data_IF_743787047259
#
_entry.id   IF_743787047259
#
_cell.length_a   1.000
_cell.length_b   1.000
_cell.length_c   1.000
_cell.angle_alpha   90.00
_cell.angle_beta   90.00
_cell.angle_gamma   90.00
#
_symmetry.space_group_name_H-M   'P 1'
#
loop_
_entity.id
_entity.type
_entity.pdbx_description
1 polymer ?
#
# COMPACT_ATOMS: atom_id res chain seq x y z
N UNK A 1 28.00 4.29 6.78
CA UNK A 1 26.84 5.55 6.00
C UNK A 1 25.34 4.75 5.72
N UNK A 2 24.53 4.62 6.52
CA UNK A 2 23.24 3.55 6.01
C UNK A 2 22.95 4.77 5.03
N UNK A 3 22.60 4.28 4.08
CA UNK A 3 21.99 5.31 2.60
C UNK A 3 20.51 4.42 3.16
N UNK A 4 19.65 5.38 3.51
CA UNK A 4 18.18 4.93 3.73
C UNK A 4 17.50 5.10 2.45
N UNK A 5 17.38 3.42 2.14
CA UNK A 5 16.89 3.26 0.75
C UNK A 5 15.50 3.59 0.97
N UNK A 6 15.00 5.02 0.44
CA UNK A 6 13.63 4.93 0.70
C UNK A 6 12.81 4.58 -0.14
N UNK A 7 12.00 4.48 0.84
CA UNK A 7 10.52 2.99 0.27
C UNK A 7 10.89 3.22 -1.25
N UNK A 8 10.47 2.30 -2.30
CA UNK A 8 9.59 2.29 -3.24
C UNK A 8 8.10 3.38 -3.24
N UNK A 9 7.51 2.71 -1.93
CA UNK A 9 6.36 2.87 -2.18
C UNK A 9 6.61 4.77 -1.50
N UNK A 10 7.55 5.23 -1.12
CA UNK A 10 8.34 7.10 -0.59
C UNK A 10 8.15 7.56 -1.83
N UNK A 11 8.76 6.52 -3.05
CA UNK A 11 9.42 7.64 -4.14
C UNK A 11 8.55 7.55 -4.88
N UNK A 12 7.41 6.79 -4.90
CA UNK A 12 6.10 6.58 -5.31
C UNK A 12 5.45 8.02 -5.84
N UNK A 13 4.76 8.31 -3.88
CA UNK A 13 4.11 9.19 -3.34
C UNK A 13 4.75 10.67 -4.07
N UNK A 14 6.34 11.09 -3.46
CA UNK A 14 6.82 12.18 -3.77
C UNK A 14 6.85 12.16 -5.47
N UNK A 15 7.35 11.44 -6.28
CA UNK A 15 6.60 11.66 -8.04
C UNK A 15 5.44 12.09 -8.26
N UNK A 16 4.33 11.59 -6.99
CA UNK A 16 3.16 11.49 -7.77
C UNK A 16 2.82 13.21 -7.04
N UNK A 17 3.21 13.79 -5.94
CA UNK A 17 2.75 14.95 -5.76
C UNK A 17 3.48 16.07 -6.75
N UNK A 18 4.94 15.55 -7.00
CA UNK A 18 5.64 16.37 -8.35
C UNK A 18 4.73 16.77 -9.24
N UNK A 19 4.24 15.41 -9.92
CA UNK A 19 3.56 15.41 -11.06
C UNK A 19 1.78 16.54 -10.97
N UNK A 20 1.63 15.82 -9.92
CA UNK A 20 0.24 16.46 -9.84
C UNK A 20 0.70 18.46 -9.78
N UNK A 21 1.45 18.97 -8.80
CA UNK A 21 2.08 19.85 -8.67
C UNK A 21 1.96 20.96 -10.08
N UNK A 22 3.19 19.99 -10.74
CA UNK A 22 2.96 20.42 -12.50
C UNK A 22 2.14 20.24 -13.03
N UNK A 23 1.36 19.75 -13.32
CA UNK A 23 0.21 19.47 -13.78
C UNK A 23 -0.78 20.76 -13.44
N UNK A 24 -0.98 21.17 -11.87
CA UNK A 24 -2.20 21.91 -11.70
C UNK A 24 -0.86 23.50 -12.47
N UNK A 25 0.06 23.51 -12.19
CA UNK A 25 0.68 24.93 -12.50
C UNK A 25 0.34 24.56 -13.91
N UNK A 26 0.94 24.06 -14.66
CA UNK A 26 0.35 23.88 -16.34
C UNK A 26 -1.04 24.46 -16.30
N UNK A 27 -1.73 24.13 -15.82
CA UNK A 27 -3.78 24.04 -16.24
C UNK A 27 -3.74 25.39 -15.68
N UNK A 28 -3.18 26.35 -14.15
CA UNK A 28 -3.15 27.80 -14.12
C UNK A 28 -2.78 28.33 -15.17
N UNK A 29 -1.47 28.37 -15.44
CA UNK A 29 -0.79 28.83 -16.71
C UNK A 29 -1.80 29.25 -18.05
N UNK A 30 -2.52 27.87 -18.32
CA UNK A 30 -3.38 27.91 -19.30
C UNK A 30 -4.61 28.76 -19.08
N UNK A 31 -5.37 28.47 -17.99
CA UNK A 31 -6.17 29.61 -17.29
C UNK A 31 -6.31 30.96 -17.87
N UNK A 32 -4.97 31.43 -16.90
CA UNK A 32 -4.66 32.78 -17.49
C UNK A 32 -4.70 33.42 -18.34
N UNK A 33 -3.46 32.48 -19.64
CA UNK A 33 -3.72 32.85 -20.71
C UNK A 33 -5.21 32.78 -21.76
N UNK A 34 -5.71 31.74 -21.11
CA UNK A 34 -7.56 32.28 -21.74
C UNK A 34 -8.05 33.39 -22.01
N UNK A 35 -7.96 33.86 -20.46
CA UNK A 35 -8.45 35.06 -20.32
C UNK A 35 -7.61 35.93 -21.21
N UNK A 36 -6.30 36.14 -21.44
CA UNK A 36 -5.36 37.16 -21.53
C UNK A 36 -6.09 36.98 -23.34
N UNK A 37 -5.86 35.83 -24.41
CA UNK A 37 -6.32 35.27 -25.60
C UNK A 37 -7.70 36.24 -25.93
N UNK A 38 -9.20 35.43 -24.64
CA UNK A 38 -10.35 35.87 -25.23
C UNK A 38 -11.04 37.44 -24.63
N UNK A 39 -9.72 37.98 -24.08
CA UNK A 39 -10.55 39.74 -23.95
C UNK A 39 -10.47 39.75 -22.23
N UNK A 40 -9.66 40.06 -21.36
CA UNK A 40 -9.85 40.50 -20.06
C UNK A 40 -10.79 40.63 -19.61
N UNK A 41 -12.38 41.60 -20.01
CA UNK A 41 -13.13 42.07 -19.84
C UNK A 41 -14.23 41.21 -19.98
N UNK A 42 -14.03 39.89 -20.91
CA UNK A 42 -15.61 38.65 -21.33
C UNK A 42 -14.85 37.55 -20.49
N UNK A 43 -14.17 37.90 -19.88
CA UNK A 43 -12.95 36.22 -19.10
C UNK A 43 -13.50 36.43 -17.23
N UNK A 44 -12.95 35.30 -17.38
CA UNK A 44 -13.13 34.63 -15.62
C UNK A 44 -12.04 35.68 -14.67
N UNK A 45 -11.06 36.64 -15.36
CA UNK A 45 -10.56 37.56 -14.73
C UNK A 45 -11.74 38.51 -13.98
N UNK A 46 -12.79 38.93 -14.94
CA UNK A 46 -14.04 40.10 -14.87
C UNK A 46 -14.65 39.49 -13.32
N UNK A 47 -14.64 38.29 -12.99
CA UNK A 47 -14.95 37.58 -11.85
C UNK A 47 -14.58 38.80 -9.99
N UNK A 48 -15.80 39.47 -9.86
CA UNK A 48 -15.24 40.47 -9.38
C UNK A 48 -15.17 40.24 -7.34
N UNK A 49 -14.71 38.74 -7.00
CA UNK A 49 -15.18 38.60 -5.44
C UNK A 49 -13.80 37.62 -5.06
N UNK A 50 -12.55 38.28 -5.41
CA UNK A 50 -11.41 37.51 -4.89
C UNK A 50 -10.66 38.07 -3.73
N UNK A 51 -10.28 39.72 -4.51
CA UNK A 51 -9.38 40.16 -3.61
C UNK A 51 -10.54 41.23 -2.90
N UNK A 52 -10.72 41.21 -1.58
CA UNK A 52 -11.13 42.15 -0.43
C UNK A 52 -9.72 42.85 -0.19
N UNK A 53 -9.68 44.40 -0.03
CA UNK A 53 -8.79 44.59 0.55
C UNK A 53 -9.62 45.33 1.54
N UNK A 54 -9.20 45.74 2.80
CA UNK A 54 -9.89 46.71 3.31
C UNK A 54 -9.41 47.87 3.64
N UNK A 55 -9.83 49.01 2.75
CA UNK A 55 -10.48 50.39 2.69
C UNK A 55 -10.06 50.93 4.34
N UNK A 56 -9.69 52.34 4.07
CA UNK A 56 -10.10 53.10 5.75
C UNK A 56 -10.67 54.10 4.82
N UNK A 57 -11.91 54.50 4.99
CA UNK A 57 -12.53 56.02 4.75
C UNK A 57 -11.85 56.90 5.27
N UNK A 58 -12.00 57.87 4.99
CA UNK A 58 -11.57 59.50 5.90
C UNK A 58 -11.70 59.54 6.98
N UNK A 59 -13.33 58.71 7.82
CA UNK A 59 -13.72 59.02 8.88
C UNK A 59 -13.11 57.77 9.46
N UNK A 60 -12.29 56.96 9.41
CA UNK A 60 -11.88 55.76 10.06
C UNK A 60 -12.59 54.68 9.85
N UNK A 61 -13.64 54.31 8.99
CA UNK A 61 -14.89 53.19 9.10
C UNK A 61 -13.71 52.31 8.02
N UNK A 62 -13.73 50.65 8.14
CA UNK A 62 -13.06 50.13 7.28
C UNK A 62 -13.82 49.95 6.32
N UNK A 63 -13.93 49.89 5.20
CA UNK A 63 -14.56 49.72 3.69
C UNK A 63 -14.10 48.35 2.87
N UNK A 64 -14.92 47.35 2.76
CA UNK A 64 -14.44 46.30 1.85
C UNK A 64 -14.28 46.71 0.25
N UNK A 65 -13.12 47.32 -0.03
CA UNK A 65 -13.09 47.17 -1.42
C UNK A 65 -13.18 46.23 -2.46
N UNK A 66 -13.72 45.51 -3.32
CA UNK A 66 -13.82 44.79 -4.04
C UNK A 66 -12.91 45.19 -5.18
N UNK A 67 -11.57 44.83 -5.74
CA UNK A 67 -11.20 45.04 -6.70
C UNK A 67 -11.17 43.94 -7.65
N UNK A 68 -11.87 44.30 -9.00
CA UNK A 68 -11.86 43.15 -10.18
C UNK A 68 -10.58 42.62 -10.36
N UNK A 69 -10.42 41.48 -10.17
CA UNK A 69 -8.80 40.27 -10.73
C UNK A 69 -8.60 41.08 -11.99
N UNK A 70 -9.34 41.89 -12.71
CA UNK A 70 -8.81 42.88 -13.69
C UNK A 70 -7.82 43.93 -13.80
N UNK A 71 -7.66 44.27 -12.58
CA UNK A 71 -7.14 45.69 -12.12
C UNK A 71 -6.20 45.17 -11.29
N UNK A 72 -6.34 43.64 -11.06
CA UNK A 72 -5.35 43.15 -9.92
C UNK A 72 -3.65 43.23 -10.57
N UNK A 73 -2.35 43.07 -9.93
CA UNK A 73 -1.36 42.83 -10.23
C UNK A 73 -1.08 41.48 -10.46
N UNK A 74 0.05 41.27 -11.88
CA UNK A 74 0.09 40.26 -12.78
C UNK A 74 0.48 38.77 -11.67
N UNK A 75 1.07 39.21 -10.48
CA UNK A 75 0.99 38.13 -9.44
C UNK A 75 -0.10 37.57 -8.83
N UNK A 76 -1.02 38.52 -8.73
CA UNK A 76 -2.34 37.97 -7.85
C UNK A 76 -3.23 37.40 -9.02
N UNK A 77 -2.94 37.55 -10.34
CA UNK A 77 -4.02 37.15 -11.20
C UNK A 77 -3.18 35.06 -11.47
N UNK A 78 -1.95 35.66 -11.62
CA UNK A 78 -1.23 34.11 -11.38
C UNK A 78 -1.57 33.33 -10.02
N UNK A 79 -1.46 33.65 -9.08
CA UNK A 79 -2.17 33.33 -8.03
C UNK A 79 -3.29 32.92 -7.94
N UNK A 80 -4.49 33.67 -8.64
CA UNK A 80 -5.62 33.28 -8.67
C UNK A 80 -6.17 32.02 -9.50
N UNK A 81 -4.94 32.19 -10.76
CA UNK A 81 -5.25 31.19 -11.55
C UNK A 81 -4.74 29.66 -11.62
N UNK A 82 -3.65 30.06 -10.84
CA UNK A 82 -3.32 28.32 -9.59
C UNK A 82 -4.29 27.86 -9.32
N UNK A 83 -4.87 28.63 -8.31
CA UNK A 83 -5.95 28.61 -7.25
C UNK A 83 -6.99 27.57 -7.89
N UNK A 84 -7.58 28.30 -9.58
CA UNK A 84 -8.90 28.02 -9.38
C UNK A 84 -8.65 26.57 -10.27
N UNK A 85 -7.16 26.33 -10.63
CA UNK A 85 -6.92 24.98 -11.50
C UNK A 85 -6.55 24.18 -10.03
N UNK A 86 -5.88 24.35 -9.08
CA UNK A 86 -6.07 24.02 -7.67
C UNK A 86 -7.54 22.89 -7.51
N UNK A 87 -7.82 24.32 -7.10
CA UNK A 87 -9.53 24.04 -6.49
C UNK A 87 -10.15 22.67 -7.49
N UNK A 88 -10.32 23.02 -8.46
CA UNK A 88 -10.86 22.10 -9.91
C UNK A 88 -10.38 21.15 -9.63
N UNK A 89 -9.08 20.34 -9.95
CA UNK A 89 -8.56 19.60 -10.10
C UNK A 89 -8.45 18.67 -8.86
N UNK A 90 -8.56 19.14 -8.00
CA UNK A 90 -9.03 18.59 -6.45
C UNK A 90 -10.17 18.40 -6.07
N UNK A 91 -11.10 18.78 -7.14
CA UNK A 91 -12.91 18.66 -6.76
C UNK A 91 -13.31 19.73 -5.91
N UNK A 92 -12.53 20.74 -5.33
CA UNK A 92 -12.72 21.45 -3.95
C UNK A 92 -14.34 22.12 -4.68
N UNK A 93 -13.67 23.27 -5.62
CA UNK A 93 -14.65 23.65 -6.84
C UNK A 93 -15.25 24.69 -5.97
N UNK A 94 -14.68 25.80 -5.41
CA UNK A 94 -15.42 26.50 -4.11
C UNK A 94 -16.60 27.55 -5.30
N UNK A 95 -16.55 27.55 -6.37
CA UNK A 95 -17.35 28.57 -7.58
C UNK A 95 -17.34 30.07 -7.10
N UNK A 96 -16.10 30.50 -6.57
CA UNK A 96 -15.48 31.86 -6.06
C UNK A 96 -14.86 32.23 -7.57
N UNK A 97 -14.41 31.47 -8.26
CA UNK A 97 -14.06 31.59 -9.95
C UNK A 97 -14.85 30.60 -10.68
N UNK A 98 -15.32 31.41 -12.10
CA UNK A 98 -16.34 30.40 -12.78
C UNK A 98 -16.18 31.11 -14.58
N UNK A 99 -16.05 30.20 -14.95
CA UNK A 99 -15.86 30.67 -16.42
C UNK A 99 -16.96 32.00 -16.91
N UNK A 100 -16.61 32.94 -17.57
CA UNK A 100 -17.52 33.81 -18.04
C UNK A 100 -18.34 33.65 -19.35
N UNK A 101 -17.79 32.67 -20.35
CA UNK A 101 -18.04 32.36 -21.42
C UNK A 101 -17.97 31.01 -21.73
N UNK A 102 -18.86 30.70 -22.87
CA UNK A 102 -19.57 29.29 -23.45
C UNK A 102 -17.68 28.44 -23.27
N UNK A 103 -16.81 29.20 -24.19
CA UNK A 103 -15.34 28.20 -24.62
C UNK A 103 -14.93 28.01 -23.11
N UNK A 104 -14.66 29.10 -22.15
CA UNK A 104 -13.91 28.96 -21.02
C UNK A 104 -15.09 27.38 -20.52
N UNK A 105 -16.08 27.63 -20.27
CA UNK A 105 -17.02 26.64 -19.62
C UNK A 105 -16.81 25.02 -20.29
N UNK A 106 -16.65 25.26 -21.34
CA UNK A 106 -15.81 23.88 -22.53
C UNK A 106 -14.68 23.82 -21.95
N UNK A 107 -13.82 24.65 -21.52
CA UNK A 107 -11.85 24.18 -20.76
C UNK A 107 -12.79 23.62 -19.39
N UNK A 108 -13.47 24.63 -18.82
CA UNK A 108 -13.63 24.00 -17.52
C UNK A 108 -14.17 22.32 -17.29
N UNK A 109 -15.02 22.05 -18.61
CA UNK A 109 -15.88 20.63 -18.62
C UNK A 109 -14.26 19.74 -18.59
N UNK A 110 -13.41 19.91 -19.56
CA UNK A 110 -12.54 18.92 -20.07
C UNK A 110 -11.11 18.91 -18.56
N UNK A 111 -11.30 20.07 -17.84
CA UNK A 111 -10.45 20.02 -17.05
C UNK A 111 -10.80 19.15 -15.89
N UNK A 112 -12.06 19.32 -15.22
CA UNK A 112 -12.95 18.85 -14.60
C UNK A 112 -13.00 17.47 -14.73
N UNK A 113 -12.76 16.95 -16.13
CA UNK A 113 -12.47 15.54 -16.29
C UNK A 113 -11.79 14.85 -16.21
N UNK A 114 -10.62 15.39 -16.27
CA UNK A 114 -8.99 15.26 -15.93
C UNK A 114 -8.73 15.45 -14.47
N UNK A 115 -9.30 16.28 -13.80
CA UNK A 115 -8.97 16.42 -12.75
C UNK A 115 -9.58 14.96 -11.86
N UNK A 116 -10.62 14.33 -11.95
CA UNK A 116 -11.72 13.30 -11.35
C UNK A 116 -10.64 11.98 -12.19
N UNK A 117 -9.98 11.81 -13.05
CA UNK A 117 -9.05 10.99 -13.65
C UNK A 117 -7.61 11.09 -13.14
N UNK A 118 -7.24 11.99 -12.06
CA UNK A 118 -5.78 12.15 -11.85
C UNK A 118 -6.05 11.83 -10.18
N UNK A 119 -7.38 12.37 -9.32
CA UNK A 119 -7.64 12.30 -8.44
C UNK A 119 -7.78 10.49 -8.15
N UNK A 120 -8.72 9.76 -9.11
CA UNK A 120 -9.05 8.24 -8.48
C UNK A 120 -7.62 7.62 -9.42
N UNK A 121 -6.79 7.98 -9.79
CA UNK A 121 -4.98 7.60 -9.37
C UNK A 121 -5.02 7.49 -8.60
N UNK A 122 -5.21 8.69 -7.69
CA UNK A 122 -4.19 9.27 -6.38
C UNK A 122 -4.48 8.22 -5.43
N UNK A 123 -5.48 8.18 -5.56
CA UNK A 123 -6.72 7.04 -4.59
C UNK A 123 -6.11 5.51 -4.73
N UNK A 124 -5.73 4.98 -5.89
CA UNK A 124 -5.40 3.93 -6.24
C UNK A 124 -3.64 3.68 -5.80
N UNK A 125 -2.89 4.88 -6.25
CA UNK A 125 -1.42 4.32 -5.46
C UNK A 125 -1.28 4.42 -4.02
N UNK A 126 -2.28 5.61 -3.29
CA UNK A 126 -2.25 5.79 -1.92
C UNK A 126 -2.71 4.34 -1.33
N UNK A 127 -3.74 3.70 -1.79
CA UNK A 127 -4.20 2.16 -1.56
C UNK A 127 -3.27 1.38 -1.53
N UNK A 128 -2.46 1.53 -2.95
CA UNK A 128 -1.13 0.19 -2.94
C UNK A 128 -0.41 0.62 -1.95
N UNK A 129 -0.01 1.74 -1.83
CA UNK A 129 1.01 1.90 -0.81
C UNK A 129 1.19 1.76 0.47
N UNK A 130 0.10 1.50 1.37
CA UNK A 130 -1.02 1.24 2.69
C UNK A 130 -0.92 0.24 2.67
N UNK A 131 -1.12 -0.81 1.91
CA UNK A 131 -1.09 -2.26 1.62
C UNK A 131 -0.04 -2.70 1.55
N UNK A 132 1.22 -1.61 1.22
CA UNK A 132 2.19 -2.66 0.62
C UNK A 132 3.10 -2.55 1.99
N UNK A 133 3.05 -1.58 2.73
CA UNK A 133 4.21 -0.82 3.73
C UNK A 133 3.21 -1.73 5.31
N UNK A 134 2.39 -1.82 4.97
CA UNK A 134 1.85 -3.11 6.12
C UNK A 134 1.44 -4.65 5.94
N UNK A 135 2.83 -4.97 6.68
CA UNK A 135 2.66 -6.85 6.27
C UNK A 135 1.78 -7.00 6.55
N UNK A 136 0.66 -6.37 7.48
CA UNK A 136 -0.40 -6.73 8.63
C UNK A 136 -1.68 -7.00 7.45
N UNK A 137 -1.82 -5.83 6.78
CA UNK A 137 -2.66 -5.44 5.58
C UNK A 137 -2.62 -6.83 4.36
N UNK A 138 -1.68 -7.11 3.51
CA UNK A 138 -0.95 -7.21 3.17
C UNK A 138 -1.51 -9.02 3.09
N UNK A 139 -1.18 -9.67 4.53
CA UNK A 139 -1.28 -11.05 4.97
C UNK A 139 -2.94 -11.22 5.26
N UNK A 140 -3.62 -10.08 5.68
CA UNK A 140 -5.24 -10.23 5.80
C UNK A 140 -6.02 -10.15 4.62
N UNK A 141 -5.13 -9.20 3.34
CA UNK A 141 -6.04 -9.40 2.07
C UNK A 141 -5.47 -10.86 1.10
N UNK A 142 -4.46 -11.66 1.87
CA UNK A 142 -3.86 -12.92 0.49
C UNK A 142 -4.92 -13.84 1.87
N UNK A 143 -5.61 -13.34 2.81
CA UNK A 143 -5.93 -14.70 3.75
C UNK A 143 -7.67 -14.16 2.93
N UNK A 144 -8.12 -13.16 2.95
CA UNK A 144 -9.50 -12.88 2.07
C UNK A 144 -9.10 -13.42 1.00
N UNK A 145 -8.41 -13.36 -0.23
CA UNK A 145 -8.94 -13.92 -1.43
C UNK A 145 -8.39 -14.89 -1.38
N UNK A 146 -7.24 -16.08 -0.66
CA UNK A 146 -7.81 -17.54 -0.84
C UNK A 146 -8.83 -18.11 -0.06
N UNK A 147 -9.71 -17.21 0.95
CA UNK A 147 -10.88 -17.69 1.60
C UNK A 147 -12.20 -17.43 0.17
N UNK A 148 -11.30 -16.25 -0.64
CA UNK A 148 -12.79 -16.60 -1.50
C UNK A 148 -12.55 -17.37 -2.34
N UNK A 149 -11.52 -17.90 -3.12
CA UNK A 149 -11.20 -19.01 -3.91
C UNK A 149 -11.50 -20.16 -3.04
N UNK A 150 -11.44 -20.70 -2.01
CA UNK A 150 -11.89 -21.94 -1.48
C UNK A 150 -13.16 -22.02 -1.70
N UNK A 151 -14.16 -20.62 -1.12
CA UNK A 151 -15.52 -20.17 -1.31
C UNK A 151 -16.27 -21.10 -2.95
N UNK A 152 -15.41 -19.98 -3.82
CA UNK A 152 -15.88 -20.34 -4.96
C UNK A 152 -15.60 -22.07 -5.22
N UNK A 153 -14.83 -22.74 -5.45
CA UNK A 153 -14.64 -23.88 -5.43
C UNK A 153 -15.08 -25.16 -4.60
N UNK A 154 -15.60 -24.33 -3.22
CA UNK A 154 -16.54 -25.44 -2.44
C UNK A 154 -18.02 -25.64 -2.72
N UNK A 155 -18.53 -24.06 -3.05
CA UNK A 155 -19.63 -24.01 -3.76
C UNK A 155 -19.87 -25.03 -5.39
N UNK A 156 -18.84 -24.69 -6.33
CA UNK A 156 -18.86 -25.29 -7.16
C UNK A 156 -18.96 -26.90 -7.28
N UNK A 157 -18.29 -27.42 -6.25
CA UNK A 157 -18.26 -28.90 -5.89
C UNK A 157 -19.16 -29.38 -4.98
N UNK A 158 -20.28 -28.39 -4.73
CA UNK A 158 -20.91 -28.81 -3.48
C UNK A 158 -21.14 -29.44 -2.41
N UNK A 159 -20.18 -28.84 -1.98
CA UNK A 159 -19.64 -29.36 -0.05
C UNK A 159 -20.40 -29.17 0.51
N UNK A 160 -21.09 -30.54 1.41
CA UNK A 160 -21.88 -29.97 2.32
C UNK A 160 -21.24 -29.12 3.44
N UNK A 161 -22.45 -28.03 3.91
CA UNK A 161 -22.40 -26.97 5.27
C UNK A 161 -21.04 -27.38 6.30
N UNK A 162 -21.15 -28.64 6.87
CA UNK A 162 -20.16 -28.49 7.74
C UNK A 162 -18.87 -28.56 6.79
N UNK A 163 -18.58 -29.59 6.52
CA UNK A 163 -17.11 -29.20 5.43
C UNK A 163 -16.59 -27.87 4.90
N UNK A 164 -17.51 -26.86 5.05
CA UNK A 164 -17.54 -25.37 4.36
C UNK A 164 -16.93 -24.96 5.56
N UNK A 165 -17.76 -25.13 6.77
CA UNK A 165 -17.44 -24.72 8.17
C UNK A 165 -15.87 -24.45 8.26
N UNK A 166 -15.42 -26.11 8.38
CA UNK A 166 -14.11 -26.72 8.58
C UNK A 166 -12.93 -26.10 7.69
N UNK A 167 -13.57 -26.29 6.31
CA UNK A 167 -12.44 -25.55 5.70
C UNK A 167 -12.23 -24.20 5.64
N UNK A 168 -13.19 -23.05 5.96
CA UNK A 168 -12.78 -21.78 6.70
C UNK A 168 -12.39 -21.51 7.90
N UNK A 169 -12.58 -22.16 9.10
CA UNK A 169 -11.72 -22.90 9.86
C UNK A 169 -10.16 -22.44 9.90
N UNK A 170 -9.66 -23.89 9.14
CA UNK A 170 -8.29 -23.72 8.47
C UNK A 170 -7.90 -22.81 8.33
N UNK A 171 -8.35 -22.09 7.17
CA UNK A 171 -7.60 -20.73 6.60
C UNK A 171 -8.01 -19.71 7.47
N UNK A 172 -8.55 -19.24 8.54
CA UNK A 172 -8.50 -18.55 9.35
C UNK A 172 -7.31 -18.78 10.56
N UNK A 173 -7.56 -20.32 11.19
CA UNK A 173 -6.83 -20.35 11.90
C UNK A 173 -5.05 -20.88 11.66
N UNK A 174 -5.07 -21.44 10.68
CA UNK A 174 -3.84 -22.26 10.43
C UNK A 174 -3.17 -21.49 9.48
N UNK A 175 -3.70 -21.38 8.20
CA UNK A 175 -3.09 -21.55 6.90
C UNK A 175 -2.07 -20.14 6.59
N UNK A 176 -2.11 -19.06 7.72
CA UNK A 176 -1.10 -18.09 8.14
C UNK A 176 -0.19 -18.47 8.35
N UNK A 177 0.31 -19.64 9.05
CA UNK A 177 1.26 -19.96 9.72
C UNK A 177 1.78 -21.08 8.75
N UNK A 178 0.83 -22.10 8.13
CA UNK A 178 1.55 -23.10 7.07
C UNK A 178 1.91 -22.29 5.94
N UNK A 179 2.19 -21.41 5.43
CA UNK A 179 2.37 -20.27 4.24
C UNK A 179 3.98 -19.80 4.51
N UNK A 180 3.54 -19.49 6.04
CA UNK A 180 5.01 -18.46 6.57
C UNK A 180 5.81 -19.55 6.82
N UNK A 181 5.88 -20.82 6.81
CA UNK A 181 6.92 -21.59 7.02
C UNK A 181 7.22 -22.54 5.43
N UNK A 182 6.22 -22.59 4.77
CA UNK A 182 6.37 -23.03 3.05
C UNK A 182 7.25 -21.75 2.52
N UNK A 183 7.31 -20.48 3.24
CA UNK A 183 7.68 -19.70 2.40
C UNK A 183 9.38 -19.06 3.48
N UNK A 184 9.36 -19.89 3.99
CA UNK A 184 10.63 -20.12 5.36
C UNK A 184 11.48 -21.07 4.37
N UNK A 185 10.91 -22.09 4.29
CA UNK A 185 11.38 -23.14 3.49
C UNK A 185 12.18 -23.05 2.16
N UNK A 186 11.15 -22.23 1.50
CA UNK A 186 11.79 -21.28 0.06
C UNK A 186 13.24 -20.64 0.10
N UNK A 187 12.80 -19.90 0.97
CA UNK A 187 13.94 -18.77 1.44
C UNK A 187 15.07 -19.12 2.03
N UNK A 188 15.33 -20.50 2.63
CA UNK A 188 16.36 -21.96 2.59
C UNK A 188 17.12 -22.49 1.79
N UNK A 189 16.02 -22.43 0.97
CA UNK A 189 16.26 -23.50 -0.64
C UNK A 189 17.13 -22.93 -1.41
N UNK A 190 17.13 -21.42 -1.38
CA UNK A 190 17.00 -20.95 -2.44
C UNK A 190 19.04 -20.18 -2.22
N UNK A 191 19.46 -20.47 -1.05
CA UNK A 191 20.67 -20.17 -0.48
C UNK A 191 21.35 -21.53 -0.78
N UNK A 192 22.86 -20.85 -1.16
CA UNK A 192 24.26 -21.60 -1.57
C UNK A 192 24.25 -22.73 0.07
N UNK A 193 24.59 -24.00 -0.21
CA UNK A 193 24.56 -24.82 0.95
C UNK A 193 25.15 -24.47 2.20
N UNK A 194 26.24 -23.78 1.78
CA UNK A 194 27.40 -23.20 3.27
C UNK A 194 26.82 -21.93 3.50
N UNK A 195 25.56 -21.31 3.50
CA UNK A 195 24.68 -20.31 4.04
C UNK A 195 23.91 -21.12 4.43
N UNK A 196 22.82 -21.70 4.11
CA UNK A 196 21.87 -22.79 4.34
C UNK A 196 22.71 -23.33 5.84
N UNK A 197 23.02 -23.75 6.11
CA UNK A 197 24.20 -24.73 6.91
C UNK A 197 24.29 -23.55 8.22
N UNK A 198 24.99 -22.33 7.68
CA UNK A 198 25.24 -21.96 8.83
C UNK A 198 23.84 -20.94 9.90
N UNK A 199 22.69 -20.20 8.42
CA UNK A 199 21.86 -19.89 8.62
C UNK A 199 20.80 -21.30 9.92
N UNK A 200 20.67 -22.19 9.11
CA UNK A 200 19.95 -23.48 9.88
C UNK A 200 20.42 -23.78 11.41
N UNK A 201 22.03 -24.00 11.40
CA UNK A 201 22.67 -24.33 12.75
C UNK A 201 22.48 -22.89 13.74
N UNK A 202 21.99 -21.55 13.30
CA UNK A 202 22.09 -20.75 14.21
C UNK A 202 20.33 -20.73 14.79
N UNK A 203 19.55 -20.97 14.02
CA UNK A 203 18.19 -21.52 14.82
C UNK A 203 17.92 -22.69 15.24
N UNK A 204 18.86 -24.00 14.42
CA UNK A 204 18.53 -24.83 16.12
C UNK A 204 19.29 -24.86 16.91
N UNK A 205 20.31 -24.33 16.90
CA UNK A 205 21.42 -23.90 18.46
C UNK A 205 20.10 -24.03 19.98
N UNK A 206 19.57 -23.05 19.69
CA UNK A 206 18.43 -22.90 20.66
C UNK A 206 17.64 -24.12 21.06
N UNK A 207 16.99 -24.71 20.15
CA UNK A 207 16.82 -25.94 20.31
C UNK A 207 17.66 -27.51 20.84
N UNK A 208 19.19 -26.77 20.21
CA UNK A 208 20.08 -27.90 20.90
C UNK A 208 20.13 -27.90 22.32
N UNK A 209 20.49 -26.35 22.82
CA UNK A 209 20.78 -25.80 24.12
C UNK A 209 19.03 -26.45 25.28
N UNK A 210 18.51 -26.37 25.00
CA UNK A 210 16.88 -26.84 25.89
C UNK A 210 17.05 -28.30 25.83
N UNK A 211 17.30 -29.33 24.66
CA UNK A 211 17.27 -30.87 24.77
C UNK A 211 18.81 -31.19 24.97
N UNK A 212 19.24 -31.52 25.93
CA UNK A 212 20.94 -31.98 26.04
C UNK A 212 20.49 -33.29 25.23
N UNK A 213 19.70 -34.30 25.32
CA UNK A 213 19.63 -35.32 24.82
C UNK A 213 19.50 -35.58 23.08
N UNK A 214 19.99 -34.63 22.84
CA UNK A 214 19.52 -34.47 21.19
C UNK A 214 20.90 -35.02 20.45
N UNK A 215 20.17 -36.06 19.28
CA UNK A 215 21.35 -36.85 18.69
C UNK A 215 22.45 -36.05 18.07
N UNK A 216 21.34 -34.59 17.40
CA UNK A 216 22.48 -33.41 16.65
C UNK A 216 23.72 -33.51 17.65
N UNK A 217 23.75 -32.94 18.57
CA UNK A 217 24.89 -32.61 19.39
C UNK A 217 25.89 -33.01 20.00
N UNK A 218 25.77 -35.08 19.62
CA UNK A 218 26.53 -35.73 19.80
C UNK A 218 27.52 -35.98 18.43
N UNK A 219 27.04 -35.66 17.47
CA UNK A 219 27.13 -36.01 16.64
C UNK A 219 28.50 -35.10 15.82
N UNK A 220 29.77 -35.12 15.31
CA UNK A 220 30.66 -34.09 14.76
C UNK A 220 30.22 -33.19 14.00
N UNK A 221 30.97 -31.93 13.96
CA UNK A 221 30.61 -30.86 13.23
C UNK A 221 30.25 -30.17 11.66
N UNK A 222 31.16 -31.20 11.29
CA UNK A 222 30.70 -31.68 9.60
C UNK A 222 29.41 -32.42 9.34
N UNK A 223 29.38 -33.07 10.59
CA UNK A 223 27.79 -34.27 10.31
C UNK A 223 26.56 -32.91 10.84
N UNK A 224 27.05 -32.19 11.36
CA UNK A 224 26.12 -31.16 12.01
C UNK A 224 25.52 -29.88 10.62
N UNK A 225 26.55 -29.81 10.60
CA UNK A 225 26.63 -28.81 9.28
C UNK A 225 25.73 -29.48 7.90
N UNK A 226 26.36 -30.41 7.60
CA UNK A 226 25.84 -31.22 6.75
C UNK A 226 24.05 -32.24 6.46
N UNK A 227 23.62 -32.03 8.07
CA UNK A 227 22.30 -32.47 8.55
C UNK A 227 21.53 -31.04 8.84
N UNK A 228 21.81 -29.71 8.93
CA UNK A 228 21.41 -28.53 9.30
C UNK A 228 21.02 -28.07 7.78
N UNK A 229 22.11 -28.14 6.81
CA UNK A 229 21.91 -27.86 5.57
C UNK A 229 20.71 -29.29 4.89
N UNK A 230 20.62 -29.93 5.79
CA UNK A 230 19.33 -30.68 4.40
C UNK A 230 17.89 -30.41 5.41
N UNK A 231 18.44 -30.07 6.50
CA UNK A 231 16.88 -29.48 7.39
C UNK A 231 15.76 -28.70 6.50
N UNK A 232 14.71 -29.12 6.62
CA UNK A 232 13.66 -27.82 6.14
C UNK A 232 12.37 -27.75 6.81
N UNK A 233 11.85 -26.36 7.14
CA UNK A 233 10.80 -26.30 8.16
C UNK A 233 9.91 -26.92 8.01
N UNK A 234 8.77 -27.43 8.66
CA UNK A 234 7.55 -27.95 8.87
C UNK A 234 6.45 -27.47 9.84
N UNK A 235 5.27 -27.39 9.60
CA UNK A 235 4.41 -26.96 10.40
C UNK A 235 3.21 -27.90 10.43
N UNK A 236 2.71 -28.30 11.33
CA UNK A 236 2.02 -29.67 11.66
C UNK A 236 0.71 -28.87 12.92
N UNK A 237 -0.94 -29.43 11.80
CA UNK A 237 -1.83 -28.83 12.55
C UNK A 237 -1.58 -29.66 13.81
N UNK A 238 -2.90 -28.90 14.76
CA UNK A 238 -3.03 -30.10 16.24
C UNK A 238 -3.76 -31.25 15.54
N UNK A 239 -3.23 -32.47 16.39
CA UNK A 239 -4.45 -33.41 15.99
C UNK A 239 -4.01 -34.27 14.95
N UNK A 240 -2.73 -33.96 13.98
CA UNK A 240 -2.04 -34.45 13.22
C UNK A 240 -0.83 -35.54 12.95
N UNK A 241 -0.66 -36.92 13.39
CA UNK A 241 -0.33 -37.58 13.91
C UNK A 241 1.26 -37.80 12.71
N UNK A 242 2.14 -37.94 13.24
CA UNK A 242 3.19 -37.60 12.38
C UNK A 242 4.12 -38.62 12.44
N UNK A 243 3.87 -39.78 13.50
CA UNK A 243 4.49 -40.62 13.72
C UNK A 243 3.49 -41.65 13.67
N UNK A 244 3.46 -43.36 13.12
CA UNK A 244 2.66 -44.00 13.87
C UNK A 244 2.95 -45.66 13.70
N UNK A 245 2.47 -46.46 15.02
CA UNK A 245 3.11 -47.65 15.22
C UNK A 245 2.77 -48.36 13.94
N UNK A 246 3.85 -48.83 13.42
CA UNK A 246 3.82 -50.37 12.37
C UNK A 246 3.90 -49.51 10.95
N UNK A 247 4.50 -48.32 11.28
CA UNK A 247 4.70 -47.72 9.59
C UNK A 247 6.21 -47.17 9.62
N UNK A 248 6.89 -47.16 8.68
CA UNK A 248 7.65 -47.35 8.21
C UNK A 248 7.68 -45.59 7.94
N UNK A 249 9.21 -44.91 8.72
CA UNK A 249 9.38 -43.55 8.74
C UNK A 249 10.33 -43.05 7.69
N UNK A 250 10.22 -42.00 6.87
CA UNK A 250 11.25 -41.52 6.08
C UNK A 250 12.38 -40.30 6.70
N UNK A 251 11.56 -39.97 7.88
CA UNK A 251 11.97 -38.61 8.23
C UNK A 251 12.30 -38.76 9.70
N UNK A 252 13.67 -37.89 10.10
CA UNK A 252 13.75 -37.68 11.39
C UNK A 252 13.18 -36.50 11.76
N UNK A 253 12.55 -36.29 12.89
CA UNK A 253 11.90 -35.18 13.07
C UNK A 253 12.40 -34.26 14.49
N UNK A 254 12.68 -32.35 14.47
CA UNK A 254 13.44 -31.94 15.65
C UNK A 254 12.35 -30.79 15.55
N UNK A 255 11.71 -31.36 16.69
CA UNK A 255 11.20 -29.84 17.51
C UNK A 255 12.33 -28.91 17.77
N UNK A 256 11.22 -28.34 17.28
CA UNK A 256 11.57 -26.39 17.33
C UNK A 256 10.72 -25.93 18.28
N UNK A 257 9.92 -25.81 18.02
CA UNK A 257 8.90 -24.95 19.05
C UNK A 257 7.24 -26.01 18.98
N UNK A 258 6.37 -25.95 19.86
CA UNK A 258 5.25 -26.49 20.42
C UNK A 258 5.29 -27.67 20.96
N UNK A 259 4.34 -28.25 21.31
CA UNK A 259 4.25 -29.86 22.02
C UNK A 259 3.47 -31.16 21.16
N UNK A 260 4.55 -32.06 21.36
CA UNK A 260 4.34 -33.59 20.57
C UNK A 260 3.89 -34.14 21.99
N UNK A 261 2.82 -35.13 21.76
CA UNK A 261 2.13 -35.88 23.09
C UNK A 261 2.57 -37.42 22.26
N UNK A 262 2.69 -38.36 22.74
CA UNK A 262 2.73 -39.90 22.79
C UNK A 262 1.22 -40.75 22.85
N UNK A 263 0.32 -40.70 22.08
CA UNK A 263 -0.58 -41.55 21.99
C UNK A 263 -0.52 -42.64 21.80
N UNK A 264 -0.51 -43.73 23.27
CA UNK A 264 -0.43 -45.11 23.50
C UNK A 264 -2.15 -45.56 22.79
#
# INVERSE_FOLDING_TARGET
GRMDVISPSVSSLVMLIYFISFGVNLLGCMWYMIAWFGGVEDSWLSTKSILVHVGVLPDGEPELEETPLTEADFYSQLVASLYWATTTVTTVGYGDITPANTFEMGVAIVVEFLGVLVFGLLIGILSSVFLNNSRQARSAQALQDRIQEANEWMVARHLPKDLRKTVRTFYTDVWQRQVMTHHDAKMLEDLPFALRSKVVMSIVKQSMEKSPQNLLRIMPPSVQELLAASMVPVTVCSGQDLIKEGRPTEHLWLLHSGEMAELH
#
